data_IF_720898369497
#
_entry.id   IF_720898369497
#
_cell.length_a   1.000
_cell.length_b   1.000
_cell.length_c   1.000
_cell.angle_alpha   90.00
_cell.angle_beta   90.00
_cell.angle_gamma   90.00
#
_symmetry.space_group_name_H-M   'P 1'
#
loop_
_entity.id
_entity.type
_entity.pdbx_description
1 polymer ?
#
# COMPACT_ATOMS: atom_id res chain seq x y z
N UNK A 1 4.30 -44.64 54.40
CA UNK A 1 3.40 -43.35 54.06
C UNK A 1 4.23 -42.26 53.93
N UNK A 2 3.74 -40.92 53.19
CA UNK A 2 4.24 -40.54 51.76
C UNK A 2 5.81 -39.86 52.10
N UNK A 3 6.24 -39.71 50.90
CA UNK A 3 7.19 -38.22 50.96
C UNK A 3 6.47 -36.94 50.52
N UNK A 4 7.06 -36.06 51.04
CA UNK A 4 6.56 -34.51 50.35
C UNK A 4 7.85 -33.59 50.58
N UNK A 5 8.73 -33.12 49.49
CA UNK A 5 8.39 -31.96 49.09
C UNK A 5 9.19 -30.94 49.52
N UNK A 6 9.87 -30.02 48.99
CA UNK A 6 10.21 -30.22 47.95
C UNK A 6 11.30 -28.93 47.81
N UNK A 7 12.56 -29.50 47.30
CA UNK A 7 13.76 -28.56 47.11
C UNK A 7 13.43 -27.15 46.46
N UNK A 8 13.64 -26.09 46.77
CA UNK A 8 13.33 -25.09 45.52
C UNK A 8 14.99 -24.82 44.81
N UNK A 9 14.58 -26.20 43.35
CA UNK A 9 15.65 -25.94 42.57
C UNK A 9 15.65 -24.64 41.62
N UNK A 10 16.64 -23.42 42.16
CA UNK A 10 17.35 -22.76 41.50
C UNK A 10 16.90 -21.93 39.97
N UNK A 11 16.38 -21.31 39.88
CA UNK A 11 16.22 -21.51 37.92
C UNK A 11 17.51 -21.57 37.32
N UNK A 12 17.51 -22.31 36.60
CA UNK A 12 18.90 -22.16 35.24
C UNK A 12 19.00 -21.27 34.74
N UNK A 13 20.11 -20.39 34.45
CA UNK A 13 20.36 -18.76 33.38
C UNK A 13 19.64 -20.16 32.00
N UNK A 14 18.84 -19.07 31.83
CA UNK A 14 18.76 -19.59 29.99
C UNK A 14 19.46 -18.97 29.25
N UNK A 15 20.19 -19.82 28.10
CA UNK A 15 20.98 -18.82 27.12
C UNK A 15 20.37 -18.12 26.39
N UNK A 16 20.95 -17.24 26.29
CA UNK A 16 20.03 -15.95 25.33
C UNK A 16 20.33 -16.60 23.99
N UNK A 17 18.87 -16.79 23.55
CA UNK A 17 18.71 -16.48 22.12
C UNK A 17 20.24 -15.97 21.28
N UNK A 18 20.89 -16.12 20.16
CA UNK A 18 22.05 -15.25 19.74
C UNK A 18 21.31 -14.03 19.39
N UNK A 19 21.58 -13.04 19.53
CA UNK A 19 21.29 -12.03 19.52
C UNK A 19 21.36 -11.89 17.56
N UNK A 20 20.41 -11.98 16.98
CA UNK A 20 20.35 -11.75 15.28
C UNK A 20 20.25 -9.92 15.68
N UNK A 21 21.69 -9.32 14.62
CA UNK A 21 22.29 -7.74 14.85
C UNK A 21 20.77 -7.60 13.65
N UNK A 22 19.81 -6.67 14.17
CA UNK A 22 18.78 -5.87 13.23
C UNK A 22 20.04 -5.16 12.91
N UNK A 23 20.17 -5.34 11.73
CA UNK A 23 20.75 -4.30 10.06
C UNK A 23 19.63 -3.57 10.26
N UNK A 24 19.88 -2.16 10.64
CA UNK A 24 18.41 -1.24 9.99
C UNK A 24 19.19 -1.46 8.70
N UNK A 25 18.03 -2.51 7.81
CA UNK A 25 17.78 -1.92 6.18
C UNK A 25 17.38 -0.74 6.35
N UNK A 26 18.05 -0.66 5.05
CA UNK A 26 17.59 1.08 4.56
C UNK A 26 16.27 0.80 4.20
N UNK A 27 15.09 1.38 4.25
CA UNK A 27 13.75 1.45 3.70
C UNK A 27 14.08 1.79 2.05
N UNK A 28 14.51 1.15 1.25
CA UNK A 28 14.27 1.00 -0.16
C UNK A 28 12.84 1.69 -0.52
N UNK A 29 12.99 2.94 -0.20
CA UNK A 29 11.65 4.05 -0.71
C UNK A 29 12.56 3.35 -2.55
N UNK A 30 11.78 3.16 -3.28
CA UNK A 30 11.55 2.56 -4.58
C UNK A 30 11.63 0.59 -4.78
N UNK A 31 11.00 -0.18 -4.14
CA UNK A 31 9.88 -0.17 -5.54
C UNK A 31 8.58 -0.89 -5.02
N UNK A 32 7.45 -0.29 -4.81
CA UNK A 32 6.56 -0.34 -5.07
C UNK A 32 6.19 -0.53 -6.48
N UNK A 33 6.10 -1.63 -6.63
CA UNK A 33 5.83 -2.93 -7.81
C UNK A 33 4.47 -1.81 -8.08
N UNK A 34 3.54 -1.29 -9.30
CA UNK A 34 2.86 -0.79 -9.48
C UNK A 34 1.86 -2.02 -10.38
N UNK A 35 1.76 -2.66 -9.45
CA UNK A 35 1.41 -3.96 -10.23
C UNK A 35 0.21 -4.39 -9.51
N UNK A 36 -0.24 -3.71 -8.53
CA UNK A 36 -1.48 -3.89 -7.70
C UNK A 36 -2.61 -2.42 -6.74
N UNK A 37 -1.99 -1.61 -7.21
CA UNK A 37 -2.15 -0.27 -7.00
C UNK A 37 -3.14 -0.09 -7.97
N UNK A 38 -4.78 -0.05 -7.03
CA UNK A 38 -5.75 0.36 -7.89
C UNK A 38 -6.09 1.61 -7.73
N UNK A 39 -5.04 2.37 -7.74
CA UNK A 39 -5.10 4.04 -7.67
C UNK A 39 -5.30 4.23 -9.15
N UNK A 40 -5.93 5.24 -9.05
CA UNK A 40 -5.74 6.11 -10.61
C UNK A 40 -4.81 6.68 -10.63
N UNK A 41 -4.39 6.81 -12.19
CA UNK A 41 -2.91 7.22 -12.45
C UNK A 41 -3.13 8.33 -13.72
N UNK A 42 -3.92 8.38 -13.84
CA UNK A 42 -4.65 9.93 -14.64
C UNK A 42 -6.16 10.31 -14.54
N UNK A 43 -6.60 11.80 -14.56
CA UNK A 43 -7.46 12.00 -14.03
C UNK A 43 -8.08 12.79 -15.55
N UNK A 44 -9.28 13.10 -15.56
CA UNK A 44 -10.10 13.64 -17.01
C UNK A 44 -11.29 14.08 -16.74
N UNK A 45 -11.63 15.73 -17.00
CA UNK A 45 -12.65 16.54 -16.67
C UNK A 45 -13.47 15.96 -18.10
N UNK A 46 -14.49 15.53 -18.33
CA UNK A 46 -15.44 15.31 -19.28
C UNK A 46 -17.34 15.48 -18.84
N UNK A 47 -17.48 16.41 -19.25
CA UNK A 47 -19.01 17.16 -19.39
C UNK A 47 -18.64 17.61 -18.12
N UNK A 48 -18.04 18.52 -17.15
CA UNK A 48 -18.03 18.57 -15.96
C UNK A 48 -18.02 17.40 -14.88
N UNK A 49 -17.71 16.42 -14.90
CA UNK A 49 -17.46 15.53 -14.02
C UNK A 49 -16.22 14.62 -14.44
N UNK A 50 -15.58 14.25 -13.03
CA UNK A 50 -13.96 13.55 -12.94
C UNK A 50 -14.09 12.21 -13.01
N UNK A 51 -13.22 11.80 -13.88
CA UNK A 51 -13.36 10.66 -14.56
C UNK A 51 -11.70 9.74 -14.39
N UNK A 52 -11.49 8.90 -13.46
CA UNK A 52 -10.23 8.57 -13.00
C UNK A 52 -9.89 7.42 -13.82
N UNK A 53 -8.67 7.10 -14.44
CA UNK A 53 -7.83 6.22 -15.26
C UNK A 53 -7.34 5.18 -14.04
N UNK A 54 -7.55 3.77 -13.94
CA UNK A 54 -6.94 2.86 -13.32
C UNK A 54 -6.45 1.93 -14.47
N UNK A 55 -5.14 1.70 -13.90
CA UNK A 55 -4.51 0.53 -15.21
C UNK A 55 -5.40 -1.10 -14.67
N UNK A 56 -5.91 -1.87 -15.23
CA UNK A 56 -5.84 -3.36 -14.91
C UNK A 56 -5.41 -4.25 -15.65
N UNK A 57 -5.28 -5.30 -15.42
CA UNK A 57 -4.52 -6.07 -15.98
C UNK A 57 -5.16 -7.50 -16.79
N UNK A 58 -4.85 -7.32 -18.11
CA UNK A 58 -5.86 -7.96 -18.98
C UNK A 58 -5.37 -9.96 -18.62
N UNK A 59 -6.56 -10.56 -18.21
CA UNK A 59 -6.67 -11.79 -18.02
C UNK A 59 -5.60 -12.61 -19.51
N UNK A 60 -5.86 -12.18 -20.62
CA UNK A 60 -5.82 -12.68 -22.04
C UNK A 60 -4.21 -12.12 -22.57
N UNK A 61 -3.66 -10.98 -22.19
CA UNK A 61 -2.42 -10.62 -23.09
C UNK A 61 -1.34 -10.03 -21.69
N UNK A 62 0.20 -10.30 -22.02
CA UNK A 62 0.66 -9.18 -20.81
C UNK A 62 0.26 -7.89 -22.09
N UNK A 63 -0.40 -7.06 -20.75
CA UNK A 63 -0.91 -5.53 -21.66
C UNK A 63 -2.15 -5.21 -19.68
N UNK A 64 -1.83 -3.95 -20.14
CA UNK A 64 -3.17 -3.31 -19.17
C UNK A 64 -3.96 -2.61 -20.38
N UNK A 65 -5.16 -2.61 -19.61
CA UNK A 65 -6.63 -1.43 -19.91
C UNK A 65 -6.48 -0.66 -19.13
N UNK A 66 -6.57 0.74 -19.57
CA UNK A 66 -6.94 1.74 -18.50
C UNK A 66 -8.28 1.73 -19.26
N UNK A 67 -9.37 1.21 -17.56
CA UNK A 67 -10.60 1.62 -16.91
C UNK A 67 -10.82 2.96 -16.55
N UNK A 68 -11.99 4.06 -17.08
CA UNK A 68 -12.25 5.13 -16.56
C UNK A 68 -13.48 4.98 -15.05
N UNK A 69 -13.39 5.71 -14.27
CA UNK A 69 -14.00 5.69 -13.01
C UNK A 69 -14.69 7.04 -12.70
N UNK A 70 -15.70 7.07 -12.54
CA UNK A 70 -16.30 8.58 -12.28
C UNK A 70 -15.90 8.68 -10.36
N UNK A 71 -15.62 9.67 -10.25
CA UNK A 71 -15.18 9.94 -8.96
C UNK A 71 -16.39 9.47 -7.51
N UNK A 72 -17.80 9.14 -7.89
CA UNK A 72 -18.96 8.41 -7.07
C UNK A 72 -17.94 7.01 -6.81
N UNK A 73 -17.02 6.33 -7.45
CA UNK A 73 -16.62 5.16 -6.89
C UNK A 73 -15.61 4.87 -6.12
N UNK A 74 -15.33 6.10 -5.50
CA UNK A 74 -13.84 6.79 -5.14
C UNK A 74 -14.49 7.10 -3.36
N UNK A 75 -13.74 6.70 -2.79
CA UNK A 75 -14.17 7.24 -1.25
C UNK A 75 -13.46 9.19 -1.39
N UNK A 76 -14.75 9.68 -0.63
CA UNK A 76 -14.55 11.10 -0.05
C UNK A 76 -12.82 11.34 0.34
N UNK A 77 -12.90 10.78 1.14
CA UNK A 77 -11.20 11.08 1.53
C UNK A 77 -10.07 10.48 0.75
N UNK A 78 -10.55 9.82 -0.35
CA UNK A 78 -9.80 9.62 -0.78
C UNK A 78 -9.15 10.71 -2.78
N UNK A 79 -10.67 11.27 -2.93
CA UNK A 79 -10.95 12.55 -3.74
C UNK A 79 -9.66 13.42 -2.83
N UNK A 80 -10.00 13.86 -2.02
CA UNK A 80 -9.29 14.44 -1.06
C UNK A 80 -7.84 14.54 -0.98
N UNK A 81 -7.63 13.35 -1.18
CA UNK A 81 -6.00 12.74 -1.14
C UNK A 81 -4.86 13.78 -2.33
N UNK A 82 -3.91 14.19 -1.53
CA UNK A 82 -2.57 14.89 -2.40
C UNK A 82 -3.01 13.73 -3.79
N UNK A 83 -2.69 12.85 -4.01
CA UNK A 83 -2.63 12.02 -5.18
C UNK A 83 -4.11 12.75 -5.97
N UNK A 84 -5.22 12.57 -5.84
CA UNK A 84 -5.87 12.93 -6.57
C UNK A 84 -6.36 14.18 -7.24
N UNK A 85 -5.66 15.17 -6.10
CA UNK A 85 -5.82 16.93 -6.13
C UNK A 85 -4.31 16.51 -7.45
N UNK A 86 -3.40 16.27 -7.54
CA UNK A 86 -2.48 16.15 -8.38
C UNK A 86 -2.79 15.83 -9.88
N UNK A 87 -3.35 14.50 -9.89
CA UNK A 87 -4.17 14.03 -11.20
C UNK A 87 -4.84 15.08 -11.82
N UNK A 88 -6.05 15.83 -11.12
CA UNK A 88 -6.83 16.73 -11.25
C UNK A 88 -6.01 18.05 -11.83
N UNK A 89 -5.06 18.47 -11.53
CA UNK A 89 -4.41 19.46 -11.98
C UNK A 89 -3.85 19.74 -13.01
N UNK A 90 -2.85 18.15 -13.18
CA UNK A 90 -2.45 17.64 -14.49
C UNK A 90 -3.50 17.52 -15.74
N UNK A 91 -4.51 17.35 -15.14
CA UNK A 91 -5.33 16.92 -16.24
C UNK A 91 -6.38 18.31 -16.81
N UNK A 92 -6.66 19.32 -15.94
CA UNK A 92 -6.94 20.88 -16.34
C UNK A 92 -6.12 21.17 -17.31
N UNK A 93 -6.49 21.26 -18.20
CA UNK A 93 -6.12 22.41 -19.60
C UNK A 93 -5.86 23.27 -19.31
N UNK A 94 -3.96 23.23 -18.83
CA UNK A 94 -3.43 24.70 -18.98
C UNK A 94 -3.61 25.64 -19.68
N UNK A 95 -4.06 26.63 -19.59
CA UNK A 95 -4.50 27.53 -20.07
C UNK A 95 -3.26 28.67 -20.30
N UNK A 96 -2.33 28.13 -21.26
CA UNK A 96 -1.40 28.87 -21.35
C UNK A 96 -1.16 29.40 -22.61
#
# INVERSE_FOLDING_TARGET
MPADSTEPALPLPLPSPPQTSVVPYPVKDEDLQPEDSDLPFEAKLVNGKWLYGVRKPTHTKQGYVVRWYPEKHFLPLELESEHFEQLRRSAEPNNS
#
